data_IF_687965553997
#
_entry.id   IF_687965553997
#
_cell.length_a   1.000
_cell.length_b   1.000
_cell.length_c   1.000
_cell.angle_alpha   90.00
_cell.angle_beta   90.00
_cell.angle_gamma   90.00
#
_symmetry.space_group_name_H-M   'P 1'
#
loop_
_entity.id
_entity.type
_entity.pdbx_description
1 polymer ?
#
# COMPACT_ATOMS: atom_id res chain seq x y z
N UNK A 1 -18.94 0.35 14.78
CA UNK A 1 -17.75 -1.31 15.15
C UNK A 1 -17.49 -1.65 16.75
N UNK A 2 -17.37 0.17 17.27
CA UNK A 2 -16.72 -0.69 18.51
C UNK A 2 -18.07 -0.66 19.78
N UNK A 3 -19.21 -0.24 19.65
CA UNK A 3 -20.49 -0.29 20.09
C UNK A 3 -21.29 -1.59 20.34
N UNK A 4 -20.74 -2.61 18.64
CA UNK A 4 -21.46 -3.62 18.71
C UNK A 4 -20.37 -4.72 18.87
N UNK A 5 -18.62 -4.38 19.12
CA UNK A 5 -17.52 -5.27 19.34
C UNK A 5 -17.36 -6.10 17.67
N UNK A 6 -17.95 -5.25 16.78
CA UNK A 6 -17.51 -6.09 15.69
C UNK A 6 -16.76 -6.00 14.88
N UNK A 7 -15.42 -7.50 14.62
CA UNK A 7 -14.58 -6.98 14.53
C UNK A 7 -14.53 -5.98 12.62
N UNK A 8 -13.14 -5.56 12.55
CA UNK A 8 -13.03 -4.58 11.32
C UNK A 8 -12.01 -5.49 10.42
N UNK A 9 -11.51 -6.19 9.40
CA UNK A 9 -10.83 -6.71 8.74
C UNK A 9 -10.45 -5.82 7.30
N UNK A 10 -9.73 -5.12 6.91
CA UNK A 10 -9.51 -4.26 5.87
C UNK A 10 -9.12 -5.69 4.57
N UNK A 11 -9.10 -4.82 3.49
CA UNK A 11 -9.48 -5.82 1.98
C UNK A 11 -8.16 -5.29 1.61
N UNK A 12 -8.60 -4.09 1.27
CA UNK A 12 -6.98 -3.17 0.33
C UNK A 12 -5.79 -3.48 0.47
N UNK A 13 -5.07 -4.04 -0.05
CA UNK A 13 -4.07 -4.38 -0.20
C UNK A 13 -3.09 -4.13 1.02
N UNK A 14 -2.68 -2.45 0.97
CA UNK A 14 -1.67 -2.46 1.88
C UNK A 14 -2.50 -2.37 3.49
N UNK A 15 -3.37 -1.76 3.99
CA UNK A 15 -4.21 -1.56 5.09
C UNK A 15 -4.54 -3.38 5.33
N UNK A 16 -5.00 -4.68 4.99
CA UNK A 16 -4.94 -5.83 5.01
C UNK A 16 -3.55 -6.64 5.42
N UNK A 17 -2.28 -5.91 4.82
CA UNK A 17 -0.92 -6.20 4.84
C UNK A 17 -0.25 -5.92 6.35
N UNK A 18 -0.89 -4.24 6.64
CA UNK A 18 -0.36 -3.98 7.92
C UNK A 18 -0.93 -4.54 9.05
N UNK A 19 -2.62 -5.09 8.67
CA UNK A 19 -3.43 -5.52 9.72
C UNK A 19 -2.91 -6.64 10.08
N UNK A 20 -2.34 -7.32 8.63
CA UNK A 20 -2.04 -8.71 8.95
C UNK A 20 -0.34 -8.87 9.88
N UNK A 21 0.25 -8.01 9.29
CA UNK A 21 1.63 -7.83 10.07
C UNK A 21 1.50 -7.52 11.09
N UNK A 22 0.48 -6.82 12.35
CA UNK A 22 0.66 -6.37 13.50
C UNK A 22 -0.08 -7.54 14.37
N UNK A 23 -0.83 -8.92 13.98
CA UNK A 23 -1.16 -9.86 14.48
C UNK A 23 -0.89 -10.65 15.68
N UNK A 24 0.47 -10.52 15.56
CA UNK A 24 0.94 -10.65 16.87
C UNK A 24 1.87 -9.83 17.75
N UNK A 25 1.64 -8.42 17.26
CA UNK A 25 2.08 -7.13 17.78
C UNK A 25 0.94 -6.12 18.21
N UNK A 26 1.67 -5.20 19.36
CA UNK A 26 0.13 -3.88 19.83
C UNK A 26 1.23 -2.99 19.35
N UNK A 27 0.49 -2.20 18.59
CA UNK A 27 0.63 -1.00 17.64
C UNK A 27 1.51 0.01 18.75
N UNK A 28 1.65 -0.03 20.15
CA UNK A 28 2.36 0.49 20.70
C UNK A 28 3.72 0.61 20.78
N UNK A 29 4.26 -0.50 20.20
CA UNK A 29 5.37 -0.73 19.80
C UNK A 29 5.86 -0.35 18.55
N UNK A 30 4.96 0.22 16.95
CA UNK A 30 5.31 0.09 16.09
C UNK A 30 6.24 1.66 16.42
N UNK A 31 7.48 1.64 15.59
CA UNK A 31 7.98 2.87 15.35
C UNK A 31 7.56 3.74 14.02
N UNK A 32 7.52 2.78 12.96
CA UNK A 32 7.52 3.45 11.44
C UNK A 32 6.75 1.96 10.73
N UNK A 33 5.89 2.81 9.53
CA UNK A 33 4.68 2.32 8.96
C UNK A 33 5.32 2.50 7.52
N UNK A 34 5.54 1.74 6.57
CA UNK A 34 5.93 2.71 5.47
C UNK A 34 4.63 1.32 4.43
N UNK A 35 3.53 2.59 3.54
CA UNK A 35 2.99 2.26 2.52
C UNK A 35 3.51 1.96 1.37
N UNK A 36 3.22 0.51 0.60
CA UNK A 36 3.72 1.09 -0.92
C UNK A 36 3.48 1.60 -1.91
N UNK A 37 3.71 2.34 -2.92
CA UNK A 37 2.73 1.97 -4.13
C UNK A 37 3.59 1.98 -5.24
N UNK A 38 3.02 1.85 -6.47
CA UNK A 38 3.49 1.11 -7.69
C UNK A 38 4.43 2.57 -8.30
N UNK A 39 3.65 3.86 -7.86
CA UNK A 39 4.51 5.24 -9.06
C UNK A 39 2.55 5.16 -10.17
N UNK A 40 2.14 4.33 -10.25
CA UNK A 40 1.51 4.67 -11.43
C UNK A 40 2.19 4.33 -12.84
N UNK A 41 0.89 4.86 -13.50
CA UNK A 41 1.75 4.32 -14.96
C UNK A 41 2.75 5.66 -15.43
N UNK A 42 3.17 6.93 -14.74
CA UNK A 42 3.93 8.17 -15.11
C UNK A 42 5.00 7.78 -14.17
N UNK A 43 5.26 6.91 -13.57
CA UNK A 43 6.89 6.68 -12.54
C UNK A 43 8.23 6.68 -13.58
N UNK A 44 8.02 6.54 -14.57
CA UNK A 44 8.99 6.52 -15.68
C UNK A 44 9.32 7.28 -16.88
N UNK A 45 8.33 8.75 -16.74
CA UNK A 45 7.70 9.07 -17.56
C UNK A 45 8.42 10.89 -17.03
N UNK A 46 9.35 11.52 -18.03
CA UNK A 46 9.97 12.31 -17.95
C UNK A 46 9.37 13.74 -17.32
N UNK A 47 9.77 14.92 -16.66
CA UNK A 47 8.81 15.71 -16.14
C UNK A 47 8.45 16.53 -17.27
N UNK A 48 9.47 16.75 -18.22
CA UNK A 48 9.02 17.81 -19.32
C UNK A 48 8.18 17.19 -20.13
N UNK A 49 7.56 15.86 -20.18
CA UNK A 49 6.55 15.16 -20.71
C UNK A 49 5.36 15.10 -20.37
N UNK A 50 5.05 15.76 -18.76
CA UNK A 50 4.10 16.06 -17.89
C UNK A 50 2.70 16.30 -18.80
N UNK A 51 2.85 18.03 -19.39
CA UNK A 51 2.45 18.42 -20.70
C UNK A 51 1.34 17.88 -21.30
N UNK A 52 2.45 16.48 -21.79
CA UNK A 52 1.55 15.61 -23.41
C UNK A 52 0.51 14.77 -23.04
N UNK A 53 0.73 14.51 -21.39
CA UNK A 53 -0.11 13.13 -20.79
C UNK A 53 -1.73 13.66 -21.10
N UNK A 54 -2.00 12.28 -21.68
CA UNK A 54 -3.45 12.62 -21.54
C UNK A 54 -4.46 11.45 -20.27
N UNK A 55 -5.97 11.80 -20.31
CA UNK A 55 -6.93 10.84 -19.49
C UNK A 55 -6.55 9.26 -19.69
N UNK A 56 -6.32 9.07 -20.87
CA UNK A 56 -6.41 7.65 -21.17
C UNK A 56 -5.12 6.96 -20.77
N UNK A 57 -3.97 7.60 -20.96
CA UNK A 57 -2.61 7.50 -20.18
C UNK A 57 -2.39 6.99 -19.49
N UNK A 58 -3.24 7.69 -18.01
CA UNK A 58 -3.56 7.75 -16.84
C UNK A 58 -4.39 6.25 -16.29
N UNK A 59 -5.63 5.87 -17.37
CA UNK A 59 -5.96 4.89 -16.72
C UNK A 59 -5.58 3.56 -17.13
N UNK A 60 -4.30 3.62 -18.06
CA UNK A 60 -3.40 2.52 -17.93
C UNK A 60 -2.58 1.89 -16.97
N UNK A 61 -2.75 1.32 -15.91
CA UNK A 61 -2.32 0.92 -14.60
C UNK A 61 -1.42 -0.12 -14.85
N UNK A 62 0.22 0.05 -14.73
CA UNK A 62 0.84 -1.14 -15.06
C UNK A 62 1.02 -2.72 -14.29
N UNK A 63 0.76 -2.77 -13.23
CA UNK A 63 0.44 -3.41 -12.58
C UNK A 63 -0.95 -3.91 -12.18
N UNK A 64 -2.10 -3.13 -11.55
CA UNK A 64 -3.12 -3.36 -11.64
C UNK A 64 -4.36 -3.10 -12.73
N UNK A 65 -5.29 -3.93 -13.12
CA UNK A 65 -6.71 -4.07 -13.34
C UNK A 65 -7.41 -3.62 -12.74
N UNK A 66 -7.78 -2.29 -12.57
CA UNK A 66 -8.63 -1.54 -11.56
C UNK A 66 -9.62 -0.45 -12.48
N UNK A 67 -10.57 -0.11 -12.14
CA UNK A 67 -11.63 1.11 -12.20
C UNK A 67 -11.06 2.13 -12.50
N UNK A 68 -11.62 2.96 -13.34
CA UNK A 68 -11.32 4.21 -13.64
C UNK A 68 -10.89 5.39 -12.95
N UNK A 69 -11.54 5.88 -11.54
CA UNK A 69 -11.45 6.43 -10.68
C UNK A 69 -10.06 6.38 -10.23
N UNK A 70 -10.49 4.78 -9.58
CA UNK A 70 -8.88 4.29 -8.53
C UNK A 70 -7.29 4.52 -9.60
N UNK A 71 -7.48 4.14 -10.97
CA UNK A 71 -6.66 4.53 -11.97
C UNK A 71 -5.75 5.59 -11.87
N UNK A 72 -7.01 6.93 -11.89
CA UNK A 72 -6.45 8.15 -11.78
C UNK A 72 -6.07 8.67 -10.47
N UNK A 73 -6.86 7.99 -9.72
CA UNK A 73 -5.95 8.53 -8.30
C UNK A 73 -4.54 8.06 -7.87
N UNK A 74 -4.52 6.49 -8.50
CA UNK A 74 -2.82 5.75 -8.56
C UNK A 74 -2.43 7.00 -9.33
N UNK A 75 -2.60 7.17 -10.62
CA UNK A 75 -1.42 7.95 -11.48
C UNK A 75 -0.84 9.36 -10.39
N UNK A 76 -2.05 10.14 -10.11
CA UNK A 76 -1.99 11.02 -9.19
C UNK A 76 -1.34 11.16 -8.03
N UNK A 77 -1.02 9.71 -7.28
CA UNK A 77 -1.11 9.43 -5.66
C UNK A 77 -1.56 9.94 -4.99
N UNK A 78 -2.97 10.38 -5.22
CA UNK A 78 -3.91 10.69 -4.37
C UNK A 78 -4.12 9.43 -3.27
N UNK A 79 -4.24 8.57 -4.05
CA UNK A 79 -4.81 7.41 -3.79
C UNK A 79 -4.16 6.78 -2.43
N UNK A 80 -2.98 6.72 -2.48
CA UNK A 80 -1.99 6.85 -1.31
C UNK A 80 -1.98 7.43 -0.19
N UNK A 81 -3.00 9.03 -0.46
CA UNK A 81 -2.74 9.99 0.68
C UNK A 81 -4.13 9.68 1.00
N UNK A 82 -4.87 9.10 0.68
CA UNK A 82 -6.40 8.29 1.29
C UNK A 82 -6.02 7.54 2.40
N UNK A 83 -5.15 6.47 1.56
CA UNK A 83 -4.81 5.17 2.41
C UNK A 83 -4.09 5.70 3.56
N UNK A 84 -3.17 6.93 3.37
CA UNK A 84 -2.29 7.34 4.83
C UNK A 84 -3.53 7.55 5.92
N UNK A 85 -4.71 8.36 5.90
CA UNK A 85 -5.65 9.05 6.00
C UNK A 85 -6.50 7.70 6.95
N UNK A 86 -6.75 6.89 5.97
CA UNK A 86 -7.24 5.35 6.65
C UNK A 86 -6.47 4.62 7.61
N UNK A 87 -5.33 4.79 7.27
CA UNK A 87 -4.47 3.73 7.96
C UNK A 87 -4.46 4.09 9.58
N UNK A 88 -3.90 5.68 9.77
CA UNK A 88 -4.26 6.52 10.88
C UNK A 88 -5.38 6.24 11.73
N UNK A 89 -7.01 6.14 10.86
CA UNK A 89 -8.36 5.68 11.45
C UNK A 89 -8.28 4.38 11.59
N UNK A 90 -8.17 3.70 10.92
CA UNK A 90 -8.07 1.96 11.14
C UNK A 90 -7.49 1.58 12.65
N UNK A 91 -6.00 2.22 12.51
CA UNK A 91 -4.84 1.32 13.06
C UNK A 91 -4.62 2.33 14.48
N UNK A 92 -5.12 3.30 14.49
CA UNK A 92 -4.61 4.43 15.25
C UNK A 92 -3.59 5.00 15.73
N UNK A 93 -2.81 4.92 14.16
CA UNK A 93 -1.13 5.28 14.08
C UNK A 93 -1.23 6.30 13.49
N UNK A 94 -0.09 7.37 14.57
CA UNK A 94 -0.12 8.91 13.98
C UNK A 94 0.24 8.76 12.62
N UNK A 95 0.25 10.21 12.14
CA UNK A 95 0.69 10.02 10.61
C UNK A 95 2.21 10.52 10.61
N UNK A 96 3.26 11.00 11.66
CA UNK A 96 4.55 11.11 11.46
C UNK A 96 5.10 9.84 11.74
N UNK A 97 4.19 8.44 11.97
CA UNK A 97 4.76 7.40 11.71
C UNK A 97 4.26 7.07 10.04
N UNK A 98 4.13 7.28 9.89
CA UNK A 98 3.51 6.57 8.41
C UNK A 98 4.03 6.99 7.11
N UNK A 99 4.74 6.56 6.54
CA UNK A 99 5.74 6.89 4.88
C UNK A 99 5.01 6.75 3.97
N UNK A 100 5.45 6.82 2.92
CA UNK A 100 5.49 6.12 1.73
C UNK A 100 6.50 6.17 0.68
N UNK A 101 6.85 4.94 0.24
CA UNK A 101 7.84 4.37 -0.19
C UNK A 101 7.35 3.99 -2.06
N UNK A 102 8.20 3.82 -3.29
CA UNK A 102 7.59 3.94 -4.55
C UNK A 102 8.53 2.48 -4.37
N UNK A 103 7.41 1.34 -4.79
CA UNK A 103 8.23 -0.41 -5.35
C UNK A 103 7.23 -0.29 -6.67
N UNK A 104 7.91 -0.03 -7.57
CA UNK A 104 7.20 -0.61 -8.93
C UNK A 104 6.86 -1.80 -9.19
N UNK A 105 7.55 -2.80 -8.62
CA UNK A 105 6.70 -4.11 -9.23
C UNK A 105 6.05 -4.26 -8.06
N UNK A 106 5.24 -3.77 -7.15
CA UNK A 106 4.05 -3.78 -6.05
C UNK A 106 4.08 -5.46 -5.76
N UNK A 107 4.69 -5.32 -5.16
CA UNK A 107 5.22 -6.80 -4.47
C UNK A 107 5.22 -7.23 -2.88
N UNK A 108 6.06 -6.06 -2.34
CA UNK A 108 5.53 -5.18 -0.87
C UNK A 108 4.65 -4.41 -1.30
N UNK A 109 3.69 -4.64 -0.39
CA UNK A 109 2.01 -3.75 0.54
C UNK A 109 2.63 -3.48 1.50
N UNK A 110 2.94 -3.28 2.44
CA UNK A 110 3.57 -2.47 3.79
C UNK A 110 4.64 -3.13 4.28
N UNK A 111 5.62 -2.21 5.27
CA UNK A 111 6.60 -2.53 6.07
C UNK A 111 6.36 -2.17 7.47
N UNK A 112 6.62 -2.81 8.38
CA UNK A 112 6.75 -2.12 10.11
C UNK A 112 7.78 -2.75 10.48
N UNK A 113 8.01 -1.22 10.99
CA UNK A 113 9.61 -1.76 11.70
C UNK A 113 9.26 -0.97 13.42
N UNK A 114 9.29 -1.95 14.30
CA UNK A 114 9.14 -2.22 15.52
C UNK A 114 10.43 -1.21 16.66
N UNK A 115 9.76 -0.93 17.59
CA UNK A 115 10.87 -0.56 18.76
C UNK A 115 12.10 -1.57 19.48
N UNK A 116 11.74 -3.16 18.98
CA UNK A 116 12.66 -3.96 19.54
C UNK A 116 13.52 -4.03 18.17
N UNK A 117 13.30 -3.41 16.92
CA UNK A 117 14.10 -3.53 16.07
C UNK A 117 13.83 -4.60 14.89
N UNK A 118 13.30 -5.32 15.33
CA UNK A 118 12.34 -6.36 14.28
C UNK A 118 11.56 -5.63 12.66
N UNK A 119 11.81 -5.80 11.69
CA UNK A 119 10.74 -5.41 10.78
C UNK A 119 10.17 -6.35 9.72
N UNK A 120 8.84 -6.23 10.06
CA UNK A 120 8.18 -7.08 9.07
C UNK A 120 7.91 -6.45 7.70
N UNK A 121 8.04 -7.52 6.77
CA UNK A 121 7.36 -6.92 4.74
C UNK A 121 6.78 -8.22 4.91
N UNK A 122 5.56 -7.23 4.47
CA UNK A 122 4.29 -7.99 4.07
C UNK A 122 4.54 -8.00 2.41
N UNK A 123 4.60 -9.56 1.49
CA UNK A 123 4.44 -9.13 0.54
C UNK A 123 3.44 -10.29 -0.06
N UNK A 124 2.95 -10.07 -1.00
CA UNK A 124 2.10 -11.28 -2.09
C UNK A 124 1.95 -10.31 -3.25
N UNK A 125 1.39 -11.66 -4.17
CA UNK A 125 1.10 -11.35 -6.08
C UNK A 125 0.38 -10.42 -5.56
N UNK A 126 0.80 -9.70 -6.98
CA UNK A 126 -0.52 -8.29 -7.13
C UNK A 126 -1.63 -8.52 -7.56
N UNK A 127 -2.63 -8.87 -6.65
CA UNK A 127 -3.77 -9.32 -6.52
C UNK A 127 -4.86 -9.36 -5.72
N UNK A 128 -6.07 -8.66 -5.49
CA UNK A 128 -7.17 -8.98 -4.39
C UNK A 128 -7.26 -10.02 -4.01
N UNK A 129 -7.21 -11.29 -4.33
CA UNK A 129 -7.50 -12.60 -4.43
C UNK A 129 -6.65 -13.07 -2.72
N UNK A 130 -5.53 -12.29 -2.23
CA UNK A 130 -4.93 -12.72 -1.62
C UNK A 130 -5.24 -12.40 0.05
N UNK A 131 -5.97 -10.58 -0.06
CA UNK A 131 -6.17 -10.04 0.87
C UNK A 131 -7.74 -10.85 1.19
N UNK A 132 -8.66 -11.17 0.48
CA UNK A 132 -10.21 -11.03 0.13
C UNK A 132 -9.77 -12.43 0.50
N UNK A 133 -9.27 -13.60 0.11
CA UNK A 133 -9.16 -14.60 0.48
C UNK A 133 -9.14 -15.15 2.21
N UNK A 134 -8.19 -14.39 2.29
CA UNK A 134 -7.31 -14.36 3.78
C UNK A 134 -8.41 -13.84 4.73
N UNK A 135 -9.58 -12.96 4.52
CA UNK A 135 -10.52 -12.15 5.24
C UNK A 135 -11.39 -13.16 5.54
N UNK A 136 -11.74 -13.85 4.23
CA UNK A 136 -13.54 -14.65 4.31
C UNK A 136 -12.53 -15.77 4.88
N UNK A 137 -11.46 -16.31 4.75
CA UNK A 137 -11.14 -17.96 5.40
C UNK A 137 -10.10 -17.58 6.47
N UNK A 138 -10.14 -16.59 6.96
CA UNK A 138 -9.21 -16.70 8.55
C UNK A 138 -8.55 -17.46 9.17
N UNK A 139 -10.33 -18.14 9.91
CA UNK A 139 -10.26 -19.72 10.92
C UNK A 139 -10.33 -20.71 10.57
N UNK A 140 -9.99 -20.89 8.69
CA UNK A 140 -9.93 -21.82 7.95
C UNK A 140 -9.10 -22.89 7.45
N UNK A 141 -9.23 -23.71 7.19
CA UNK A 141 -8.44 -25.02 6.89
C UNK A 141 -8.50 -24.69 5.00
N UNK A 142 -8.76 -24.18 4.55
CA UNK A 142 -8.73 -23.90 3.30
C UNK A 142 -7.85 -23.35 2.40
N UNK A 143 -7.24 -23.92 1.41
CA UNK A 143 -6.00 -23.06 0.62
C UNK A 143 -6.27 -22.26 -0.79
N UNK A 144 -5.35 -21.70 -0.75
CA UNK A 144 -5.30 -20.19 -1.91
C UNK A 144 -4.23 -21.26 -2.94
N UNK A 145 -4.85 -21.27 -4.11
CA UNK A 145 -3.43 -21.57 -5.16
C UNK A 145 -3.06 -20.40 -5.25
N UNK A 146 -1.60 -20.11 -5.34
CA UNK A 146 -0.39 -18.82 -5.56
C UNK A 146 0.14 -19.58 -6.32
N UNK A 147 0.96 -18.28 -6.96
CA UNK A 147 2.34 -18.40 -7.84
C UNK A 147 3.32 -18.81 -6.84
N UNK A 148 4.32 -19.73 -7.23
CA UNK A 148 5.53 -20.07 -6.59
C UNK A 148 6.18 -18.55 -6.25
N UNK A 149 7.03 -18.91 -5.00
CA UNK A 149 7.45 -17.66 -4.78
C UNK A 149 8.81 -17.07 -5.61
N UNK A 150 8.66 -15.99 -6.06
CA UNK A 150 9.73 -15.43 -6.99
C UNK A 150 10.53 -14.58 -6.88
N UNK A 151 11.81 -15.70 -6.50
CA UNK A 151 13.04 -15.40 -5.40
C UNK A 151 13.75 -13.87 -6.75
N UNK A 152 13.64 -14.06 -8.07
CA UNK A 152 14.09 -12.75 -8.61
C UNK A 152 13.68 -11.29 -8.15
N UNK A 153 12.36 -11.22 -8.11
CA UNK A 153 11.23 -10.09 -7.72
C UNK A 153 12.10 -9.97 -5.65
N UNK A 154 12.50 -10.67 -5.21
CA UNK A 154 12.72 -10.92 -3.78
C UNK A 154 14.12 -10.28 -3.89
N UNK A 155 14.91 -10.53 -4.54
CA UNK A 155 16.48 -10.48 -4.69
C UNK A 155 16.77 -8.70 -5.33
N UNK A 156 15.56 -8.45 -5.88
CA UNK A 156 15.31 -7.16 -6.13
C UNK A 156 13.98 -6.24 -6.03
N UNK A 157 14.14 -5.95 -4.64
CA UNK A 157 13.35 -5.07 -3.87
C UNK A 157 13.06 -3.88 -4.31
N UNK A 158 13.06 -3.22 -5.15
CA UNK A 158 13.36 -1.58 -5.43
C UNK A 158 12.76 -0.53 -4.46
N UNK A 159 12.87 -0.42 -4.06
CA UNK A 159 12.28 0.72 -2.77
C UNK A 159 12.62 2.22 -2.84
N UNK A 160 12.01 3.15 -3.20
CA UNK A 160 12.34 4.44 -3.18
C UNK A 160 11.54 5.59 -2.41
N UNK A 161 12.08 6.74 -2.36
CA UNK A 161 11.17 7.85 -1.86
C UNK A 161 10.61 8.33 -3.04
N UNK A 162 9.35 8.95 -2.24
CA UNK A 162 8.61 9.53 -3.23
C UNK A 162 8.58 10.54 -3.92
N UNK A 163 8.88 11.17 -5.07
CA UNK A 163 9.48 12.50 -5.45
C UNK A 163 8.00 13.29 -5.34
N UNK A 164 7.92 14.55 -4.66
CA UNK A 164 7.24 15.57 -4.46
C UNK A 164 6.19 16.21 -5.87
N UNK A 165 7.62 16.76 -6.43
CA UNK A 165 7.73 17.32 -7.63
C UNK A 165 6.62 16.58 -8.35
N UNK A 166 7.43 15.17 -9.36
CA UNK A 166 6.60 14.21 -10.03
C UNK A 166 4.91 14.22 -9.34
N UNK A 167 4.43 14.11 -7.80
CA UNK A 167 3.59 14.16 -7.46
C UNK A 167 3.28 14.85 -5.95
N UNK A 168 2.58 15.91 -6.57
CA UNK A 168 2.24 17.31 -6.16
C UNK A 168 1.03 17.19 -5.04
N UNK A 169 0.58 15.67 -5.14
CA UNK A 169 -1.02 15.32 -4.47
C UNK A 169 -0.26 14.82 -2.54
N UNK A 170 0.78 14.58 -2.93
CA UNK A 170 1.64 13.62 -1.79
C UNK A 170 1.74 15.10 -0.76
N UNK A 171 1.56 16.33 -1.00
CA UNK A 171 2.60 17.49 -0.25
C UNK A 171 0.91 17.63 0.50
N UNK A 172 -0.02 17.12 0.48
CA UNK A 172 -1.46 17.10 1.23
C UNK A 172 -1.19 17.08 2.43
N UNK A 173 -0.54 15.34 2.87
CA UNK A 173 -0.15 15.11 4.11
C UNK A 173 0.05 16.05 4.77
N UNK A 174 1.14 17.01 4.56
CA UNK A 174 1.61 17.72 5.19
C UNK A 174 0.28 18.87 6.08
N UNK A 175 -0.84 18.77 5.17
CA UNK A 175 -1.68 19.77 6.18
C UNK A 175 -2.53 18.83 6.78
N UNK A 176 -2.61 17.86 7.30
CA UNK A 176 -3.13 16.88 7.90
C UNK A 176 -3.33 17.23 9.41
N UNK A 177 -3.89 17.01 10.18
CA UNK A 177 -4.04 17.55 11.53
C UNK A 177 -3.25 16.36 12.54
#
# INVERSE_FOLDING_TARGET
>A
LKKHKTEFIPVDSEHFSIWYGLKNFKTINLEKVFLTASGGPFYKTTLNNFEKIKVSDALNHPNWKMGKKISIDSATMINKVYEVIEAKKVFNIGYQKIKILIHPKSYIHAILKFNNGLTNIIVHDTTMKVPIFNTLFLNSNRKLKTNKINTKILNNLDLNNVNVTRYPMVKLLNFLP
#
